data_IF_859500075776
#
_entry.id   IF_859500075776
#
_cell.length_a   1.000
_cell.length_b   1.000
_cell.length_c   1.000
_cell.angle_alpha   90.00
_cell.angle_beta   90.00
_cell.angle_gamma   90.00
#
_symmetry.space_group_name_H-M   'P 1'
#
loop_
_entity.id
_entity.type
_entity.pdbx_description
1 polymer ?
#
# COMPACT_ATOMS: atom_id res chain seq x y z
N UNK A 1 -14.21 23.83 9.75
CA UNK A 1 -12.93 23.74 10.31
C UNK A 1 -13.25 22.10 11.05
N UNK A 2 -14.66 21.42 10.67
CA UNK A 2 -15.04 20.27 10.72
C UNK A 2 -14.33 19.08 10.16
N UNK A 3 -14.20 19.36 8.70
CA UNK A 3 -13.73 18.56 7.76
C UNK A 3 -11.92 18.49 8.19
N UNK A 4 -11.51 19.66 8.59
CA UNK A 4 -9.69 19.10 9.04
C UNK A 4 -9.75 18.01 9.62
N UNK A 5 -10.47 17.51 10.49
CA UNK A 5 -9.84 16.46 11.68
C UNK A 5 -10.61 15.21 10.87
N UNK A 6 -10.77 14.70 9.56
CA UNK A 6 -10.66 13.89 8.82
C UNK A 6 -9.77 13.60 7.86
N UNK A 7 -8.52 12.49 8.64
CA UNK A 7 -6.98 12.76 7.87
C UNK A 7 -6.75 12.83 6.68
N UNK A 8 -7.58 11.62 6.29
CA UNK A 8 -7.50 11.87 4.58
C UNK A 8 -7.85 13.20 3.79
N UNK A 9 -8.94 14.00 4.18
CA UNK A 9 -9.52 14.89 3.43
C UNK A 9 -8.52 15.96 4.10
N UNK A 10 -7.84 16.29 5.26
CA UNK A 10 -6.98 17.08 5.78
C UNK A 10 -5.52 16.94 4.96
N UNK A 11 -5.13 15.71 4.35
CA UNK A 11 -4.25 15.96 3.77
C UNK A 11 -4.46 16.61 2.33
N UNK A 12 -5.15 16.09 1.84
CA UNK A 12 -6.22 16.55 0.74
C UNK A 12 -6.18 18.41 0.38
N UNK A 13 -6.70 18.58 1.77
CA UNK A 13 -6.77 20.49 0.93
C UNK A 13 -5.20 20.76 1.74
N UNK A 14 -4.72 19.94 2.71
CA UNK A 14 -3.16 20.66 3.05
C UNK A 14 -2.47 20.93 1.51
N UNK A 15 -2.68 19.98 0.81
CA UNK A 15 -1.55 20.04 0.13
C UNK A 15 -2.42 21.07 -1.46
N UNK A 16 -3.84 21.52 -1.51
CA UNK A 16 -4.23 21.93 -2.38
C UNK A 16 -3.92 23.65 -1.95
N UNK A 17 -3.96 23.86 -0.80
CA UNK A 17 -3.31 25.43 -0.20
C UNK A 17 -1.96 25.55 -0.25
N UNK A 18 -1.20 24.53 -0.18
CA UNK A 18 0.07 24.54 -0.30
C UNK A 18 0.40 24.67 -2.03
N UNK A 19 -0.37 24.36 -2.58
CA UNK A 19 -0.03 24.87 -4.37
C UNK A 19 -1.06 25.86 -4.72
N UNK A 20 -1.88 26.64 -4.35
CA UNK A 20 -2.34 27.77 -4.62
C UNK A 20 -1.64 28.79 -3.81
N UNK A 21 -1.29 28.52 -2.71
CA UNK A 21 0.08 29.19 -1.59
C UNK A 21 1.41 29.79 -3.03
N UNK A 22 1.38 28.63 -3.01
CA UNK A 22 2.82 28.62 -4.29
C UNK A 22 2.16 29.83 -5.45
N UNK A 23 1.50 29.28 -6.15
CA UNK A 23 0.96 30.27 -7.04
C UNK A 23 1.26 31.65 -6.90
N UNK A 24 0.21 31.82 -5.80
CA UNK A 24 0.05 33.40 -5.02
C UNK A 24 1.39 34.21 -5.04
N UNK A 25 2.46 33.40 -4.91
CA UNK A 25 3.63 34.08 -4.56
C UNK A 25 5.18 33.79 -6.20
N UNK A 26 3.87 33.63 -7.68
CA UNK A 26 4.68 33.37 -8.84
C UNK A 26 5.78 32.05 -8.90
N UNK A 27 5.01 31.18 -8.65
CA UNK A 27 5.65 29.88 -8.52
C UNK A 27 4.74 28.82 -9.16
N UNK A 28 4.18 28.94 -10.24
CA UNK A 28 3.28 28.13 -11.11
C UNK A 28 3.57 26.57 -11.35
N UNK A 29 5.17 26.42 -11.68
CA UNK A 29 5.58 25.16 -12.10
C UNK A 29 4.88 24.04 -11.19
N UNK A 30 4.67 22.57 -11.58
CA UNK A 30 4.45 21.70 -11.19
C UNK A 30 5.52 21.16 -10.20
N UNK A 31 6.80 21.33 -10.72
CA UNK A 31 8.03 20.96 -9.74
C UNK A 31 8.23 21.59 -7.92
N UNK A 32 7.68 23.01 -8.78
CA UNK A 32 7.50 23.69 -7.46
C UNK A 32 6.40 23.48 -6.48
N UNK A 33 5.55 22.94 -6.79
CA UNK A 33 4.18 22.58 -6.09
C UNK A 33 4.28 21.34 -5.31
N UNK A 34 5.20 20.48 -6.17
CA UNK A 34 5.82 19.16 -5.78
C UNK A 34 6.95 19.06 -4.60
N UNK A 35 7.50 20.04 -4.56
CA UNK A 35 8.67 20.35 -3.66
C UNK A 35 7.86 21.33 -2.13
N UNK A 36 6.81 21.81 -2.65
CA UNK A 36 6.18 22.90 -1.26
C UNK A 36 5.42 21.05 -0.38
N UNK A 37 4.67 19.94 -1.27
CA UNK A 37 4.22 19.59 -0.61
C UNK A 37 5.05 18.71 0.13
N UNK A 38 5.93 18.33 -0.61
CA UNK A 38 6.65 16.83 0.02
C UNK A 38 7.80 17.57 1.11
N UNK A 39 8.78 18.67 1.08
CA UNK A 39 9.48 19.88 1.95
C UNK A 39 8.98 21.06 2.23
N UNK A 40 7.38 20.86 2.12
CA UNK A 40 6.80 22.13 3.03
C UNK A 40 7.74 22.72 3.89
N UNK A 41 8.04 21.94 5.18
CA UNK A 41 8.85 22.78 6.40
C UNK A 41 9.61 23.53 6.01
N UNK A 42 10.74 22.87 4.80
CA UNK A 42 12.00 23.52 4.49
C UNK A 42 11.59 24.05 3.19
N UNK A 43 11.10 24.01 2.18
CA UNK A 43 10.90 24.50 0.90
C UNK A 43 10.22 25.50 1.04
N UNK A 44 8.95 25.78 1.96
CA UNK A 44 8.30 27.44 2.05
C UNK A 44 9.35 28.48 2.69
N UNK A 45 9.96 28.14 3.70
CA UNK A 45 11.06 28.92 4.26
C UNK A 45 12.02 29.37 3.48
N UNK A 46 12.87 28.07 2.85
CA UNK A 46 13.68 28.65 1.41
C UNK A 46 12.95 29.83 0.10
N UNK A 47 11.99 29.59 0.24
CA UNK A 47 11.54 30.77 -1.15
C UNK A 47 11.21 31.79 -0.85
N UNK A 48 10.40 31.92 1.02
CA UNK A 48 10.27 32.86 1.62
C UNK A 48 11.18 34.07 1.72
N UNK A 49 12.67 33.82 2.00
CA UNK A 49 13.52 34.28 2.50
C UNK A 49 14.41 34.63 0.74
N UNK A 50 13.98 34.52 -0.05
CA UNK A 50 14.76 34.92 -1.54
C UNK A 50 14.28 36.27 -1.75
N UNK A 51 15.05 37.41 -2.01
CA UNK A 51 14.59 38.29 -2.29
C UNK A 51 13.55 38.96 -3.93
N UNK A 52 13.92 37.53 -4.63
CA UNK A 52 13.02 37.51 -6.14
C UNK A 52 11.69 37.58 -5.58
N UNK A 53 11.33 36.87 -4.29
CA UNK A 53 9.46 36.77 -4.01
C UNK A 53 8.58 37.46 -3.76
N UNK A 54 7.97 37.95 -4.28
CA UNK A 54 6.35 38.85 -4.10
C UNK A 54 5.38 38.04 -4.42
N UNK A 55 4.50 38.85 -3.20
CA UNK A 55 3.15 38.01 -3.34
C UNK A 55 2.73 39.04 -4.99
N UNK A 56 2.11 38.46 -5.77
CA UNK A 56 1.87 38.86 -6.82
C UNK A 56 0.11 39.31 -6.82
N UNK A 57 -0.29 37.77 -6.06
CA UNK A 57 -1.66 38.02 -5.14
C UNK A 57 -2.50 36.68 -6.13
N UNK A 58 -3.84 36.29 -5.85
CA UNK A 58 -4.22 35.28 -6.48
C UNK A 58 -4.59 35.67 -8.16
N UNK A 59 -5.63 37.01 -8.67
CA UNK A 59 -5.51 37.44 -9.61
C UNK A 59 -4.93 37.92 -10.34
N UNK A 60 -3.71 37.77 -10.27
CA UNK A 60 -1.95 38.24 -11.19
C UNK A 60 -1.70 36.34 -11.43
N UNK A 61 -1.91 35.69 -10.63
CA UNK A 61 -1.19 34.39 -10.97
C UNK A 61 -2.62 33.39 -11.59
N UNK A 62 -3.40 33.84 -11.59
CA UNK A 62 -4.78 33.63 -13.04
C UNK A 62 -4.39 33.66 -14.10
N UNK A 63 -3.39 34.53 -14.47
CA UNK A 63 -3.14 35.52 -15.98
C UNK A 63 -2.19 34.10 -16.34
N UNK A 64 -1.20 33.46 -15.70
CA UNK A 64 -0.44 32.56 -15.97
C UNK A 64 -1.70 31.23 -16.86
N UNK A 65 -1.77 31.05 -18.01
CA UNK A 65 -2.69 30.60 -18.72
C UNK A 65 -1.40 29.48 -19.09
N UNK A 66 -1.39 27.91 -18.62
CA UNK A 66 -1.39 26.81 -19.19
C UNK A 66 -1.58 26.18 -20.29
N UNK A 67 -0.84 25.58 -21.18
CA UNK A 67 -1.94 25.18 -22.44
C UNK A 67 -2.53 23.89 -21.97
N UNK A 68 -4.29 23.76 -21.94
CA UNK A 68 -4.97 23.11 -21.69
C UNK A 68 -4.79 21.37 -21.86
N UNK A 69 -4.12 21.19 -22.78
CA UNK A 69 -3.03 19.72 -22.40
C UNK A 69 -2.04 19.51 -21.05
N UNK A 70 -1.38 20.40 -21.27
CA UNK A 70 -0.34 20.79 -19.76
C UNK A 70 -1.12 20.94 -18.33
N UNK A 71 -2.49 21.11 -18.28
CA UNK A 71 -3.25 21.42 -17.11
C UNK A 71 -3.45 19.93 -17.37
N UNK A 72 -4.37 19.34 -17.92
CA UNK A 72 -4.66 17.87 -17.82
C UNK A 72 -3.56 17.33 -17.21
N UNK A 73 -2.50 17.10 -18.24
CA UNK A 73 -1.44 16.48 -17.53
C UNK A 73 -0.67 16.59 -16.02
N UNK A 74 -0.49 17.87 -15.92
CA UNK A 74 -0.09 18.14 -14.14
C UNK A 74 -1.27 17.51 -13.12
N UNK A 75 -2.47 17.55 -13.57
CA UNK A 75 -3.73 17.36 -12.90
C UNK A 75 -3.75 15.89 -13.06
N UNK A 76 -3.39 15.23 -13.50
CA UNK A 76 -3.25 13.60 -13.36
C UNK A 76 -1.90 13.21 -12.72
N UNK A 77 -0.91 13.18 -12.86
CA UNK A 77 0.38 13.50 -12.61
C UNK A 77 -0.16 13.26 -11.28
N UNK A 78 -0.92 15.11 -10.79
CA UNK A 78 -0.75 15.03 -9.40
C UNK A 78 -1.35 13.85 -8.44
N UNK A 79 -2.87 13.62 -9.00
CA UNK A 79 -3.92 12.46 -8.76
C UNK A 79 -3.53 11.13 -8.27
N UNK A 80 -2.65 10.77 -9.49
CA UNK A 80 -1.88 9.42 -9.38
C UNK A 80 -0.48 9.55 -8.13
N UNK A 81 0.26 11.12 -7.88
CA UNK A 81 0.88 10.85 -6.87
C UNK A 81 0.16 10.72 -5.64
N UNK A 82 -1.27 11.73 -5.30
CA UNK A 82 -1.70 11.72 -4.21
C UNK A 82 -2.45 10.23 -3.96
N UNK A 83 -3.06 9.66 -5.05
CA UNK A 83 -3.50 8.04 -4.81
C UNK A 83 -2.71 7.29 -4.33
N UNK A 84 -1.13 7.60 -4.84
CA UNK A 84 -0.19 6.30 -4.63
C UNK A 84 0.16 6.09 -2.92
N UNK A 85 0.15 7.62 -2.71
CA UNK A 85 0.68 8.06 -1.27
C UNK A 85 -0.81 7.68 0.04
N UNK A 86 -2.15 8.07 -0.50
CA UNK A 86 -3.32 7.49 0.26
C UNK A 86 -3.52 5.93 0.33
N UNK A 87 -3.17 5.09 -1.25
CA UNK A 87 -2.73 3.65 -1.20
C UNK A 87 -1.88 3.23 -0.33
N UNK A 88 -0.28 3.63 -0.08
CA UNK A 88 0.60 3.47 0.69
C UNK A 88 0.32 3.33 1.64
N UNK A 89 -0.46 4.62 2.51
CA UNK A 89 -0.67 5.04 4.06
C UNK A 89 -1.32 4.68 4.54
N UNK A 90 -2.61 4.64 3.85
CA UNK A 90 -3.59 5.18 4.59
C UNK A 90 -4.60 3.98 4.70
N UNK A 91 -5.28 3.60 2.95
CA UNK A 91 -6.37 2.80 3.00
C UNK A 91 -5.77 1.60 1.65
N UNK A 92 -5.96 0.64 1.49
CA UNK A 92 -5.91 0.08 0.44
C UNK A 92 -7.34 -1.03 0.22
N UNK A 93 -7.72 -0.44 -1.23
CA UNK A 93 -9.03 -2.06 -1.95
C UNK A 93 -8.15 -3.03 -2.42
N UNK A 94 -9.07 -4.34 -1.68
CA UNK A 94 -8.36 -5.34 -2.12
C UNK A 94 -9.69 -6.65 -2.56
N UNK A 95 -10.04 -7.32 -3.42
CA UNK A 95 -11.14 -7.85 -3.79
C UNK A 95 -10.44 -9.34 -3.37
N UNK A 96 -11.55 -10.15 -3.01
CA UNK A 96 -11.01 -11.49 -2.78
C UNK A 96 -11.30 -12.64 -3.50
N UNK A 97 -9.86 -13.13 -4.33
CA UNK A 97 -10.02 -13.96 -5.59
C UNK A 97 -10.47 -16.03 -5.04
N UNK A 98 -10.15 -15.68 -3.60
CA UNK A 98 -10.50 -17.24 -2.94
C UNK A 98 -11.51 -17.47 -1.71
N UNK A 99 -12.38 -18.52 -1.87
CA UNK A 99 -13.02 -18.75 -0.86
C UNK A 99 -12.65 -18.99 0.97
N UNK A 100 -11.15 -19.12 0.70
CA UNK A 100 -10.71 -19.15 2.20
C UNK A 100 -11.24 -18.55 3.77
N UNK A 101 -12.18 -17.23 3.34
CA UNK A 101 -12.51 -16.35 3.91
C UNK A 101 -14.00 -16.77 4.34
N UNK A 102 -14.99 -17.46 3.07
CA UNK A 102 -15.66 -17.27 2.46
C UNK A 102 -17.23 -17.91 4.16
N UNK A 103 -17.99 -17.32 3.50
CA UNK A 103 -19.13 -17.27 4.88
C UNK A 103 -19.12 -16.26 6.00
N UNK A 104 -17.75 -15.98 5.93
CA UNK A 104 -17.73 -14.58 6.26
C UNK A 104 -17.26 -13.05 5.39
N UNK A 105 -16.70 -13.51 4.30
CA UNK A 105 -16.20 -12.73 3.02
C UNK A 105 -16.10 -13.51 2.52
N UNK A 106 -17.02 -12.85 1.20
CA UNK A 106 -17.67 -13.94 -0.22
C UNK A 106 -16.50 -13.55 -1.23
N UNK A 107 -16.50 -14.53 -1.86
CA UNK A 107 -15.48 -14.14 -3.37
C UNK A 107 -16.44 -13.41 -3.99
N UNK A 108 -15.38 -12.10 -4.39
CA UNK A 108 -15.69 -10.80 -5.58
C UNK A 108 -16.20 -9.89 -4.63
N UNK A 109 -15.96 -10.18 -2.86
CA UNK A 109 -16.39 -8.94 -2.35
C UNK A 109 -15.01 -8.21 -2.23
N UNK A 110 -15.93 -6.65 -2.20
CA UNK A 110 -14.52 -5.76 -2.26
C UNK A 110 -14.27 -4.80 -0.47
N UNK A 111 -13.21 -4.99 -0.05
CA UNK A 111 -12.77 -4.53 1.18
C UNK A 111 -11.70 -3.65 0.84
N UNK A 112 -12.57 -2.76 2.45
CA UNK A 112 -10.73 -1.60 2.43
C UNK A 112 -10.11 -2.27 3.64
N UNK A 113 -8.97 -2.08 3.13
CA UNK A 113 -8.35 -2.37 4.55
C UNK A 113 -7.51 -0.98 4.91
N UNK A 114 -7.48 -0.93 6.41
CA UNK A 114 -7.09 0.56 7.17
C UNK A 114 -5.31 0.13 7.80
N UNK A 115 -4.79 0.87 6.94
CA UNK A 115 -3.29 0.57 7.53
C UNK A 115 -2.75 1.50 8.62
N UNK A 116 -3.32 2.48 9.07
CA UNK A 116 -2.99 3.32 10.08
C UNK A 116 -3.59 2.47 10.84
N UNK A 117 -4.10 1.40 11.18
CA UNK A 117 -4.91 0.69 12.73
C UNK A 117 -3.39 0.39 13.31
N UNK A 118 -2.95 -0.36 12.24
CA UNK A 118 -1.94 -1.49 12.83
C UNK A 118 -0.30 -1.12 12.23
N UNK A 119 -0.39 0.33 11.91
CA UNK A 119 1.25 0.99 11.28
C UNK A 119 1.46 0.52 10.19
N UNK A 120 1.54 1.78 8.65
CA UNK A 120 1.83 1.66 7.57
C UNK A 120 3.10 1.34 7.31
N UNK A 121 3.56 0.35 6.42
CA UNK A 121 4.70 -0.04 5.85
C UNK A 121 5.67 0.88 4.91
N UNK A 122 6.72 1.36 5.39
CA UNK A 122 7.49 2.25 4.35
C UNK A 122 7.72 1.25 3.36
N UNK A 123 7.57 1.14 1.87
CA UNK A 123 7.95 0.75 0.66
C UNK A 123 9.48 0.62 0.18
N UNK A 124 9.54 -0.92 0.42
CA UNK A 124 10.80 -1.41 0.18
C UNK A 124 11.84 -1.33 -0.90
N UNK A 125 11.06 -1.02 -1.58
CA UNK A 125 10.86 -0.04 -3.33
C UNK A 125 10.39 0.57 -3.78
N UNK A 126 10.99 1.74 -2.97
CA UNK A 126 10.42 2.99 -3.58
C UNK A 126 10.18 3.76 -4.95
N UNK A 127 10.87 3.18 -5.95
CA UNK A 127 10.75 3.50 -7.60
C UNK A 127 10.23 2.69 -8.12
N UNK A 128 8.03 2.15 -8.16
CA UNK A 128 7.74 1.91 -8.73
C UNK A 128 6.41 2.35 -9.26
N UNK A 129 6.11 1.86 -10.85
CA UNK A 129 5.01 2.08 -11.37
C UNK A 129 3.88 2.24 -10.39
N UNK A 130 3.13 3.34 -10.47
CA UNK A 130 1.62 3.56 -9.43
C UNK A 130 0.80 2.18 -10.05
N UNK A 131 -0.08 1.68 -9.27
CA UNK A 131 -1.14 1.30 -8.51
C UNK A 131 -0.79 -0.96 -9.32
N UNK A 132 0.37 -0.53 -9.63
CA UNK A 132 0.77 -2.25 -9.62
C UNK A 132 1.51 -2.78 -8.86
N UNK A 133 1.11 -4.50 -8.14
CA UNK A 133 1.89 -5.07 -7.33
C UNK A 133 3.06 -5.76 -8.16
N UNK A 134 3.18 -6.64 -8.33
CA UNK A 134 4.48 -6.83 -9.13
C UNK A 134 4.76 -6.84 -10.58
N UNK A 135 4.07 -7.09 -11.42
CA UNK A 135 4.50 -6.99 -12.77
C UNK A 135 3.62 -5.57 -13.33
N UNK A 136 4.10 -5.14 -14.15
CA UNK A 136 3.67 -4.15 -15.45
C UNK A 136 2.53 -4.57 -15.68
N UNK A 137 1.20 -3.88 -15.62
CA UNK A 137 -0.05 -4.03 -16.54
C UNK A 137 0.53 -4.24 -17.80
N UNK A 138 -0.50 -5.14 -18.44
CA UNK A 138 -0.77 -5.49 -19.88
C UNK A 138 1.17 -6.62 -20.10
N UNK A 139 1.56 -7.14 -19.39
CA UNK A 139 2.84 -7.96 -19.40
C UNK A 139 2.82 -8.53 -18.54
N UNK A 140 3.49 -10.02 -18.77
CA UNK A 140 3.54 -11.51 -18.49
C UNK A 140 4.90 -11.24 -16.99
N UNK A 141 5.61 -11.13 -17.54
CA UNK A 141 7.14 -11.06 -16.73
C UNK A 141 7.84 -9.92 -16.34
N UNK A 142 7.66 -8.81 -16.60
CA UNK A 142 8.09 -7.50 -16.42
C UNK A 142 8.02 -7.00 -15.44
N UNK A 143 9.40 -6.73 -14.11
CA UNK A 143 8.74 -6.18 -12.68
C UNK A 143 8.32 -4.95 -13.25
N UNK A 144 7.15 -4.59 -12.28
CA UNK A 144 6.67 -3.22 -11.64
C UNK A 144 7.72 -2.20 -11.46
N UNK A 145 8.86 -2.70 -10.83
CA UNK A 145 9.48 -2.32 -9.76
C UNK A 145 11.17 -2.11 -10.12
N UNK A 146 11.88 -1.01 -9.61
CA UNK A 146 13.05 -0.99 -9.71
C UNK A 146 13.76 -1.15 -8.53
N UNK A 147 15.11 -1.96 -8.56
CA UNK A 147 16.02 -2.73 -7.24
C UNK A 147 16.79 -1.46 -7.38
N UNK A 148 16.88 -0.65 -7.87
CA UNK A 148 18.43 0.61 -7.79
C UNK A 148 18.02 1.14 -6.40
N UNK A 149 17.06 1.15 -5.75
CA UNK A 149 17.02 1.63 -4.09
C UNK A 149 16.33 0.55 -3.66
N UNK A 150 16.87 -0.33 -2.56
CA UNK A 150 15.89 -1.15 -1.61
C UNK A 150 16.41 -0.47 -0.14
N UNK A 151 15.04 -0.28 0.34
CA UNK A 151 14.61 0.18 2.11
C UNK A 151 15.15 -0.73 3.01
N UNK A 152 15.29 -0.95 3.71
CA UNK A 152 15.13 -1.78 4.57
C UNK A 152 13.20 -1.79 5.61
N UNK A 153 12.87 -2.82 5.44
CA UNK A 153 11.62 -3.30 6.22
C UNK A 153 11.81 -2.58 7.67
N UNK A 154 10.64 -1.43 7.10
CA UNK A 154 9.92 -0.75 8.04
C UNK A 154 8.62 -0.46 8.39
N UNK A 155 8.03 -0.30 9.91
CA UNK A 155 6.64 -0.25 9.82
C UNK A 155 6.58 0.92 10.77
N UNK A 156 6.00 1.94 10.27
CA UNK A 156 5.58 2.98 10.84
C UNK A 156 3.92 2.96 12.54
N UNK A 157 4.39 3.71 13.29
CA UNK A 157 3.36 3.22 14.25
C UNK A 157 2.17 3.33 13.86
N UNK A 158 1.64 2.25 14.80
CA UNK A 158 -0.46 2.56 14.29
C UNK A 158 -0.55 3.40 15.28
N UNK A 159 -2.25 3.25 15.23
CA UNK A 159 -3.23 3.88 16.35
C UNK A 159 -3.53 2.67 17.07
N UNK A 160 -3.12 1.26 17.10
CA UNK A 160 -3.03 0.35 18.01
C UNK A 160 -2.53 -1.27 17.65
N UNK A 161 -3.25 -2.31 18.76
CA UNK A 161 -2.15 -3.57 18.44
C UNK A 161 -3.20 -4.44 18.05
N UNK A 162 -2.99 -5.32 17.20
CA UNK A 162 -3.38 -6.11 16.72
C UNK A 162 -3.93 -7.44 17.86
N UNK A 163 -5.26 -7.67 17.46
CA UNK A 163 -5.84 -8.88 18.48
C UNK A 163 -6.85 -9.99 18.14
N UNK A 164 -6.84 -11.33 18.75
CA UNK A 164 -7.35 -11.93 18.40
C UNK A 164 -8.65 -11.76 17.41
N UNK A 165 -8.74 -12.47 16.67
CA UNK A 165 -10.16 -12.85 15.85
C UNK A 165 -9.85 -11.37 15.01
N UNK A 166 -8.98 -10.74 14.89
CA UNK A 166 -8.95 -9.58 13.66
C UNK A 166 -8.67 -10.32 12.84
N UNK A 167 -9.92 -9.62 11.68
CA UNK A 167 -9.13 -9.72 9.90
C UNK A 167 -8.29 -9.21 9.36
N UNK A 168 -7.24 -9.60 9.04
CA UNK A 168 -5.32 -9.25 9.01
C UNK A 168 -5.53 -9.36 7.20
N UNK A 169 -4.93 -8.55 6.90
CA UNK A 169 -4.27 -8.70 5.61
C UNK A 169 -2.61 -8.43 5.61
N UNK A 170 -1.76 -9.42 5.07
CA UNK A 170 -0.46 -9.50 5.26
C UNK A 170 0.43 -10.13 4.01
N UNK A 171 2.02 -9.58 4.22
CA UNK A 171 2.05 -10.33 2.97
C UNK A 171 2.31 -11.75 3.27
N UNK A 172 2.53 -12.39 2.13
CA UNK A 172 2.58 -13.87 2.27
C UNK A 172 4.26 -14.40 2.54
N UNK A 173 4.44 -15.20 3.61
CA UNK A 173 5.78 -15.43 4.32
C UNK A 173 6.34 -16.01 3.16
N UNK A 174 6.02 -17.06 2.74
CA UNK A 174 6.82 -17.70 1.46
C UNK A 174 6.96 -17.37 -0.16
N UNK A 175 6.17 -16.13 -0.11
CA UNK A 175 6.15 -15.22 -1.40
C UNK A 175 7.66 -14.51 -1.94
N UNK A 176 8.38 -14.94 -1.00
CA UNK A 176 9.61 -14.18 -0.97
C UNK A 176 10.64 -15.09 -2.71
N UNK A 177 10.32 -16.24 -2.66
CA UNK A 177 10.80 -16.92 -3.87
C UNK A 177 9.87 -17.50 -4.93
N UNK A 178 9.68 -16.69 -5.86
CA UNK A 178 8.20 -17.35 -6.73
C UNK A 178 8.85 -18.34 -8.04
N UNK A 179 8.21 -18.52 -8.70
CA UNK A 179 8.82 -19.25 -10.08
C UNK A 179 7.48 -18.95 -10.71
N UNK A 180 7.83 -18.53 -12.26
CA UNK A 180 7.49 -17.34 -12.70
C UNK A 180 6.13 -17.82 -13.30
N UNK A 181 6.58 -19.05 -14.04
CA UNK A 181 5.29 -20.15 -14.64
C UNK A 181 4.38 -20.88 -13.91
N UNK A 182 5.00 -21.05 -12.11
CA UNK A 182 4.02 -21.65 -11.18
C UNK A 182 3.51 -20.92 -10.35
N UNK A 183 2.80 -19.55 -10.32
CA UNK A 183 2.60 -18.69 -9.44
C UNK A 183 0.92 -19.06 -8.40
N UNK A 184 0.80 -19.99 -8.54
CA UNK A 184 -0.48 -20.38 -7.73
C UNK A 184 0.02 -21.65 -6.50
N UNK A 185 1.77 -22.06 -6.58
CA UNK A 185 2.37 -22.64 -6.05
C UNK A 185 3.40 -22.06 -5.14
N UNK A 186 3.71 -22.60 -4.06
CA UNK A 186 4.91 -22.29 -2.95
C UNK A 186 6.37 -22.65 -4.16
N UNK A 187 7.23 -21.68 -4.07
CA UNK A 187 8.49 -22.46 -4.27
C UNK A 187 8.76 -23.31 -3.63
N UNK A 188 8.62 -23.18 -2.45
CA UNK A 188 9.57 -24.06 -1.23
C UNK A 188 8.78 -25.89 -1.65
N UNK A 189 7.43 -25.95 -1.93
CA UNK A 189 6.66 -27.33 -2.12
C UNK A 189 7.23 -27.52 -3.25
N UNK A 190 6.79 -26.61 -4.53
CA UNK A 190 7.69 -27.01 -6.25
C UNK A 190 8.98 -27.71 -5.08
N UNK A 191 10.16 -27.47 -4.39
CA UNK A 191 11.19 -27.94 -4.18
C UNK A 191 11.32 -29.42 -3.53
N UNK A 192 10.24 -29.49 -3.05
CA UNK A 192 9.93 -30.55 -1.81
C UNK A 192 9.60 -31.89 -2.50
N UNK A 193 8.96 -31.13 -4.15
CA UNK A 193 8.44 -32.25 -4.45
C UNK A 193 8.59 -32.97 -5.93
N UNK A 194 9.82 -31.55 -6.44
CA UNK A 194 10.81 -32.19 -8.12
C UNK A 194 12.06 -32.07 -7.41
N UNK A 195 12.53 -31.81 -6.63
CA UNK A 195 14.11 -31.56 -5.96
C UNK A 195 14.72 -29.80 -6.40
N UNK A 196 15.45 -28.98 -5.97
CA UNK A 196 16.08 -27.90 -6.23
C UNK A 196 16.61 -27.75 -7.47
N UNK A 197 17.09 -28.83 -7.59
CA UNK A 197 18.35 -28.77 -8.71
C UNK A 197 17.22 -29.08 -10.06
N UNK A 198 15.81 -29.30 -10.28
CA UNK A 198 15.39 -29.46 -11.12
C UNK A 198 14.55 -28.24 -12.03
N UNK A 199 14.16 -27.38 -10.47
CA UNK A 199 13.53 -25.98 -10.31
C UNK A 199 14.54 -25.06 -11.08
N UNK A 200 15.61 -24.96 -10.67
CA UNK A 200 16.90 -24.30 -10.86
C UNK A 200 17.03 -24.29 -12.50
N UNK A 201 17.02 -25.51 -13.03
CA UNK A 201 17.51 -25.87 -14.21
C UNK A 201 16.40 -25.52 -15.12
N UNK A 202 14.92 -25.51 -15.12
CA UNK A 202 14.22 -25.61 -16.03
C UNK A 202 12.96 -24.31 -16.00
N UNK A 203 13.03 -24.01 -14.88
CA UNK A 203 12.18 -22.77 -14.38
C UNK A 203 13.01 -21.67 -14.17
N UNK A 204 11.80 -20.42 -14.38
CA UNK A 204 12.18 -19.17 -14.23
C UNK A 204 12.11 -18.84 -12.37
N UNK A 205 12.87 -18.66 -11.44
CA UNK A 205 13.13 -18.26 -10.34
C UNK A 205 13.09 -17.27 -9.89
N UNK A 206 12.30 -16.58 -9.16
CA UNK A 206 12.59 -14.53 -8.81
C UNK A 206 12.30 -14.51 -7.42
N UNK A 207 13.33 -13.42 -6.84
CA UNK A 207 13.43 -13.14 -5.59
C UNK A 207 12.32 -11.82 -5.71
N UNK A 208 11.40 -11.68 -4.59
CA UNK A 208 10.41 -10.53 -4.79
C UNK A 208 10.72 -9.95 -3.30
N UNK A 209 10.96 -8.53 -2.73
CA UNK A 209 10.97 -7.77 -1.88
C UNK A 209 9.22 -7.98 -1.31
N UNK A 210 9.97 -7.60 0.22
CA UNK A 210 8.43 -7.84 0.94
C UNK A 210 7.39 -6.91 0.71
N UNK A 211 7.32 -5.55 -0.12
CA UNK A 211 6.00 -4.80 -0.40
C UNK A 211 5.60 -5.63 -1.47
N UNK A 212 6.65 -6.25 -2.59
CA UNK A 212 5.81 -6.93 -3.76
C UNK A 212 5.41 -8.39 -4.12
N UNK A 213 5.61 -9.04 -2.72
CA UNK A 213 4.43 -10.32 -2.41
C UNK A 213 3.30 -10.15 -2.32
N UNK A 214 2.67 -11.28 -2.55
CA UNK A 214 1.19 -11.86 -2.91
C UNK A 214 0.65 -11.02 -1.43
N UNK A 215 -0.59 -11.02 -0.97
CA UNK A 215 -1.33 -10.39 0.23
C UNK A 215 -2.30 -11.48 0.72
N UNK A 216 -2.56 -11.47 1.37
CA UNK A 216 -3.30 -12.87 2.12
C UNK A 216 -4.42 -12.40 3.15
N UNK A 217 -5.22 -12.81 3.21
CA UNK A 217 -6.50 -12.36 4.05
C UNK A 217 -6.81 -13.21 4.58
N UNK A 218 -6.63 -13.32 6.17
CA UNK A 218 -6.97 -14.35 7.52
C UNK A 218 -7.45 -13.71 8.50
N UNK A 219 -7.72 -14.59 9.26
CA UNK A 219 -8.28 -14.21 10.21
C UNK A 219 -7.14 -14.17 11.47
N UNK A 220 -6.78 -13.42 12.21
CA UNK A 220 -5.52 -13.77 13.33
C UNK A 220 -6.17 -14.24 14.55
N UNK A 221 -5.90 -15.34 14.83
CA UNK A 221 -6.29 -16.36 15.73
C UNK A 221 -5.34 -16.21 17.31
N UNK A 222 -4.06 -16.35 17.17
CA UNK A 222 -3.54 -16.27 18.12
C UNK A 222 -2.27 -14.98 17.76
N UNK A 223 -1.77 -14.14 19.09
CA UNK A 223 -1.14 -12.93 19.26
C UNK A 223 -0.03 -13.88 20.40
N UNK A 224 1.13 -12.93 19.80
CA UNK A 224 2.25 -12.87 20.70
C UNK A 224 2.03 -13.55 22.23
N UNK A 225 2.50 -14.57 22.67
CA UNK A 225 2.12 -14.83 24.19
C UNK A 225 1.30 -15.89 24.34
N UNK A 226 0.11 -15.88 23.06
CA UNK A 226 -0.47 -16.80 23.18
C UNK A 226 -0.21 -18.66 22.83
N UNK A 227 -1.00 -19.38 23.83
CA UNK A 227 -0.95 -20.26 23.48
C UNK A 227 -2.30 -21.01 22.74
N UNK A 228 -2.18 -21.57 21.66
CA UNK A 228 -3.06 -22.26 21.00
C UNK A 228 -3.06 -23.95 21.15
N UNK A 229 -4.02 -24.06 21.35
CA UNK A 229 -4.46 -25.71 20.50
C UNK A 229 -5.25 -26.11 19.78
N UNK A 230 -5.50 -27.22 18.79
CA UNK A 230 -6.67 -27.36 18.31
C UNK A 230 -7.04 -28.98 18.28
N UNK A 231 -8.50 -28.73 19.11
CA UNK A 231 -8.34 -30.07 19.75
C UNK A 231 -9.88 -30.60 19.45
N UNK A 232 -10.08 -31.99 18.24
CA UNK A 232 -11.46 -32.09 17.86
C UNK A 232 -11.92 -30.85 16.47
N UNK A 233 -11.45 -30.47 16.09
CA UNK A 233 -11.47 -28.94 15.37
C UNK A 233 -11.89 -28.02 15.86
N UNK A 234 -11.76 -27.84 17.22
CA UNK A 234 -12.19 -26.77 17.57
C UNK A 234 -10.27 -25.85 18.28
N UNK A 235 -10.85 -24.47 18.48
CA UNK A 235 -9.65 -23.62 18.77
C UNK A 235 -9.49 -23.16 19.71
N UNK A 236 -8.71 -23.62 20.54
CA UNK A 236 -8.67 -22.68 22.53
C UNK A 236 -7.17 -22.00 22.67
N UNK A 237 -7.44 -20.93 23.09
CA UNK A 237 -6.32 -19.61 23.31
C UNK A 237 -6.22 -19.82 24.90
N UNK A 238 -5.10 -19.64 25.42
CA UNK A 238 -4.57 -19.85 26.97
C UNK A 238 -5.67 -20.90 27.24
N UNK A 239 -6.23 -22.00 26.99
CA UNK A 239 -6.55 -22.89 27.41
C UNK A 239 -8.75 -22.69 27.60
N UNK A 240 -8.72 -21.70 27.09
CA UNK A 240 -10.22 -21.31 26.56
C UNK A 240 -10.50 -21.41 25.38
N UNK A 241 -11.88 -21.68 25.29
CA UNK A 241 -12.49 -22.09 23.63
C UNK A 241 -12.66 -20.77 23.23
N UNK A 242 -12.20 -21.14 22.09
CA UNK A 242 -12.06 -19.41 20.66
C UNK A 242 -13.16 -19.74 20.30
N UNK A 243 -14.47 -18.50 20.36
CA UNK A 243 -15.70 -18.59 19.43
C UNK A 243 -15.67 -18.96 18.20
N UNK A 244 -16.31 -19.88 17.56
CA UNK A 244 -16.05 -19.22 16.15
C UNK A 244 -16.95 -17.99 15.91
N UNK A 245 -16.61 -17.92 14.70
CA UNK A 245 -17.43 -16.62 14.10
C UNK A 245 -18.88 -16.98 13.77
N UNK A 246 -19.66 -16.16 13.89
CA UNK A 246 -20.89 -15.87 13.40
C UNK A 246 -21.39 -17.04 12.05
N UNK A 247 -20.38 -16.65 10.99
CA UNK A 247 -20.78 -17.87 9.93
C UNK A 247 -19.03 -18.48 10.11
N UNK A 248 -18.72 -19.12 10.86
CA UNK A 248 -17.78 -20.32 10.69
C UNK A 248 -18.23 -21.49 10.67
N UNK A 249 -18.03 -22.54 9.37
CA UNK A 249 -17.82 -23.75 9.50
C UNK A 249 -16.73 -24.41 9.67
N UNK A 250 -17.02 -26.19 9.75
CA UNK A 250 -15.85 -26.95 9.81
C UNK A 250 -15.91 -27.73 8.29
N UNK A 251 -17.06 -27.93 8.07
CA UNK A 251 -17.28 -28.66 6.55
C UNK A 251 -17.41 -27.43 5.02
N UNK A 252 -16.78 -28.03 4.16
CA UNK A 252 -16.72 -27.34 2.96
C UNK A 252 -17.65 -28.66 2.23
N UNK A 253 -19.09 -28.79 2.50
CA UNK A 253 -20.10 -29.22 1.55
C UNK A 253 -20.51 -28.42 0.13
#
# INVERSE_FOLDING_TARGET
MVVYYIPIINFIIGIGIIAEFLKSFGYPKFYQHLLGILFGPIYLPYIAFQPETKFIGPEEAKKYKKSGAREWADAIVFAVIAATIIRTFFIEAFTIPTSSMEKSLLVGDYLFVSKLSYGPKLPNTPIAFPFAHHTLPLTQDVKSYVEWIKIPYHRLPGFGDIKNNDVVVFNYPDGDTVVVQHQDQSYYQLVREHGRNLIWANLDVVARPVDKRENYIKRCIGIPGDTLEIINQEVFINGRKNPLPEHGQFSYT
#
